data_IF_415785808866
#
_entry.id   IF_415785808866
#
_cell.length_a   1.000
_cell.length_b   1.000
_cell.length_c   1.000
_cell.angle_alpha   90.00
_cell.angle_beta   90.00
_cell.angle_gamma   90.00
#
_symmetry.space_group_name_H-M   'P 1'
#
loop_
_entity.id
_entity.type
_entity.pdbx_description
1 polymer ?
#
# COMPACT_ATOMS: atom_id res chain seq x y z
N UNK A 1 -5.44 28.62 13.24
CA UNK A 1 -5.29 26.69 13.64
C UNK A 1 -4.33 26.31 13.25
N UNK A 2 -2.84 25.94 13.97
CA UNK A 2 -1.91 24.78 13.51
C UNK A 2 -2.61 23.55 13.43
N UNK A 3 -2.67 22.74 12.38
CA UNK A 3 -3.14 21.30 12.15
C UNK A 3 -2.00 20.73 12.28
N UNK A 4 -2.01 19.57 13.72
CA UNK A 4 -1.10 18.96 14.18
C UNK A 4 -0.42 17.98 12.87
N UNK A 5 0.22 17.98 12.24
CA UNK A 5 0.72 17.54 10.89
C UNK A 5 1.02 16.41 11.52
N UNK A 6 1.17 15.47 12.65
CA UNK A 6 1.93 14.40 13.16
C UNK A 6 0.48 13.69 12.66
N UNK A 7 -0.33 13.85 13.26
CA UNK A 7 -2.02 13.10 12.91
C UNK A 7 -1.64 12.39 11.59
N UNK A 8 -1.30 13.08 10.32
CA UNK A 8 -1.56 12.86 9.07
C UNK A 8 -0.29 11.73 8.75
N UNK A 9 0.64 11.64 9.75
CA UNK A 9 1.77 10.89 9.26
C UNK A 9 1.23 9.51 9.06
N UNK A 10 1.83 8.28 8.47
CA UNK A 10 1.51 7.24 8.63
C UNK A 10 2.41 6.39 10.18
N UNK A 11 1.62 5.77 11.00
CA UNK A 11 2.77 5.21 11.77
C UNK A 11 4.11 4.29 11.57
N UNK A 12 4.80 4.77 12.56
CA UNK A 12 6.03 4.16 11.98
C UNK A 12 5.82 2.57 12.74
N UNK A 13 5.08 1.94 13.25
CA UNK A 13 5.51 0.67 14.31
C UNK A 13 3.72 0.37 14.36
N UNK A 14 2.90 0.09 12.98
CA UNK A 14 1.88 -0.53 13.40
C UNK A 14 1.80 -1.90 13.62
N UNK A 15 1.13 -2.39 14.94
CA UNK A 15 0.65 -3.88 15.13
C UNK A 15 0.22 -4.68 14.17
N UNK A 16 0.65 -5.34 13.56
CA UNK A 16 0.53 -6.45 12.73
C UNK A 16 -0.11 -7.41 13.78
N UNK A 17 -1.32 -8.36 13.30
CA UNK A 17 -1.58 -9.56 14.02
C UNK A 17 -2.00 -10.13 12.70
N UNK A 18 -1.69 -11.64 13.38
CA UNK A 18 -1.97 -12.75 11.99
C UNK A 18 -3.28 -13.63 12.23
N UNK A 19 -4.16 -13.65 11.42
CA UNK A 19 -5.13 -14.73 12.14
C UNK A 19 -4.97 -15.88 11.96
N UNK A 20 -4.70 -16.90 13.08
CA UNK A 20 -4.41 -18.00 13.32
C UNK A 20 -5.59 -19.04 13.00
N UNK A 21 -5.47 -19.28 11.61
CA UNK A 21 -7.42 -19.89 10.84
C UNK A 21 -6.45 -21.78 10.75
N UNK A 22 -5.48 -21.89 10.69
CA UNK A 22 -4.56 -23.02 9.80
C UNK A 22 -5.66 -24.19 10.58
N UNK A 23 -5.64 -24.13 11.97
CA UNK A 23 -6.52 -25.37 12.62
C UNK A 23 -7.91 -25.60 11.97
N UNK A 24 -8.40 -24.59 12.19
CA UNK A 24 -10.27 -24.92 12.08
C UNK A 24 -9.78 -25.06 10.25
N UNK A 25 -9.60 -24.54 8.95
CA UNK A 25 -9.53 -24.49 8.14
C UNK A 25 -8.87 -26.33 7.59
N UNK A 26 -8.18 -26.54 8.25
CA UNK A 26 -7.56 -27.58 8.28
C UNK A 26 -9.11 -28.69 8.71
N UNK A 27 -10.02 -28.85 9.62
CA UNK A 27 -11.07 -29.33 9.38
C UNK A 27 -12.25 -29.05 8.92
N UNK A 28 -12.08 -28.20 7.46
CA UNK A 28 -13.10 -27.72 6.65
C UNK A 28 -12.86 -28.63 5.54
N UNK A 29 -13.72 -28.98 4.98
CA UNK A 29 -13.89 -29.69 3.51
C UNK A 29 -13.65 -29.04 2.55
N UNK A 30 -12.34 -28.63 2.10
CA UNK A 30 -11.96 -27.75 1.30
C UNK A 30 -12.47 -26.98 0.00
N UNK A 31 -13.95 -27.82 -0.52
CA UNK A 31 -14.77 -27.36 -1.64
C UNK A 31 -15.49 -25.82 -1.68
N UNK A 32 -15.94 -25.67 -0.65
CA UNK A 32 -17.42 -24.76 -0.44
C UNK A 32 -15.96 -23.01 0.24
N UNK A 33 -15.11 -23.09 0.67
CA UNK A 33 -14.76 -21.93 1.92
C UNK A 33 -13.62 -21.29 0.40
N UNK A 34 -13.02 -22.27 -0.47
CA UNK A 34 -12.19 -21.32 -1.73
C UNK A 34 -13.18 -20.33 -2.42
N UNK A 35 -13.66 -21.37 -3.10
CA UNK A 35 -14.50 -20.53 -3.68
C UNK A 35 -15.08 -19.28 -2.96
N UNK A 36 -15.58 -19.13 -2.04
CA UNK A 36 -16.47 -17.83 -1.68
C UNK A 36 -15.14 -16.92 -1.44
N UNK A 37 -13.43 -16.91 -1.17
CA UNK A 37 -12.89 -16.29 -0.79
C UNK A 37 -11.99 -15.91 -1.75
N UNK A 38 -12.74 -16.42 -3.03
CA UNK A 38 -11.59 -15.56 -4.01
C UNK A 38 -12.78 -14.72 -5.02
N UNK A 39 -14.34 -14.40 -4.70
CA UNK A 39 -15.01 -13.98 -5.29
C UNK A 39 -15.10 -12.38 -4.89
N UNK A 40 -14.65 -11.99 -3.39
CA UNK A 40 -14.40 -10.79 -3.21
C UNK A 40 -13.38 -10.02 -3.41
N UNK A 41 -12.64 -10.46 -4.28
CA UNK A 41 -11.37 -9.53 -4.85
C UNK A 41 -11.79 -8.32 -5.87
N UNK A 42 -12.69 -8.45 -6.30
CA UNK A 42 -13.52 -7.76 -7.20
C UNK A 42 -14.44 -6.38 -6.20
N UNK A 43 -14.83 -6.47 -5.10
CA UNK A 43 -15.28 -5.66 -3.94
C UNK A 43 -14.36 -5.10 -3.97
N UNK A 44 -13.07 -5.40 -3.74
CA UNK A 44 -11.81 -4.45 -3.30
C UNK A 44 -11.61 -3.06 -4.05
N UNK A 45 -11.97 -3.58 -5.57
CA UNK A 45 -12.02 -2.15 -6.28
C UNK A 45 -13.29 -1.33 -6.55
N UNK A 46 -14.32 -2.12 -5.87
CA UNK A 46 -15.86 -1.20 -5.47
C UNK A 46 -15.40 0.01 -4.10
N UNK A 47 -14.69 -0.99 -2.95
CA UNK A 47 -14.55 0.15 -2.05
C UNK A 47 -13.75 1.19 -2.38
N UNK A 48 -12.39 1.14 -3.07
CA UNK A 48 -11.05 1.79 -3.56
C UNK A 48 -12.52 3.25 -3.75
N UNK A 49 -13.03 2.91 -5.19
CA UNK A 49 -13.73 3.63 -6.35
C UNK A 49 -14.61 4.42 -5.36
N UNK A 50 -15.51 3.97 -4.09
CA UNK A 50 -16.16 4.93 -2.94
C UNK A 50 -15.57 5.86 -2.50
N UNK A 51 -14.32 5.32 -2.00
CA UNK A 51 -13.64 6.50 -1.04
C UNK A 51 -13.01 7.73 -1.84
N UNK A 52 -12.20 7.18 -2.98
CA UNK A 52 -11.29 8.23 -3.48
C UNK A 52 -11.06 8.32 -5.00
N UNK A 53 -10.98 9.29 -5.74
CA UNK A 53 -10.98 8.61 -7.18
C UNK A 53 -9.79 8.17 -8.10
N UNK A 54 -8.48 7.87 -6.15
CA UNK A 54 -7.54 7.83 -7.24
C UNK A 54 -7.02 6.46 -6.31
N UNK A 55 -7.71 5.98 -5.28
CA UNK A 55 -7.29 4.76 -4.50
C UNK A 55 -7.49 3.97 -5.33
N UNK A 56 -7.96 3.50 -6.60
CA UNK A 56 -7.28 2.32 -7.63
C UNK A 56 -5.54 2.51 -7.87
N UNK A 57 -5.73 3.54 -8.47
CA UNK A 57 -4.40 4.35 -9.04
C UNK A 57 -3.28 4.00 -8.26
N UNK A 58 -3.27 4.23 -6.65
CA UNK A 58 -2.46 4.67 -5.81
C UNK A 58 -2.55 2.87 -5.03
N UNK A 59 -3.48 2.03 -5.19
CA UNK A 59 -3.07 0.74 -4.71
C UNK A 59 -2.02 -0.21 -5.99
N UNK A 60 -2.74 -0.24 -7.31
CA UNK A 60 -1.96 -0.28 -8.78
C UNK A 60 -0.47 0.08 -8.04
N UNK A 61 -0.28 1.46 -8.29
CA UNK A 61 0.88 1.86 -7.98
C UNK A 61 1.68 1.12 -6.91
N UNK A 62 1.29 1.15 -5.82
CA UNK A 62 2.40 0.17 -4.39
C UNK A 62 2.27 -1.48 -5.50
N UNK A 63 0.94 -2.44 -5.60
CA UNK A 63 1.45 -3.71 -5.99
C UNK A 63 2.70 -3.68 -7.17
N UNK A 64 2.39 -3.18 -8.54
CA UNK A 64 3.65 -3.34 -9.23
C UNK A 64 4.98 -2.65 -8.80
N UNK A 65 5.03 -1.76 -7.90
CA UNK A 65 6.47 -1.25 -7.31
C UNK A 65 6.92 -2.41 -6.33
N UNK A 66 6.39 -3.42 -5.90
CA UNK A 66 6.62 -4.54 -4.49
C UNK A 66 6.11 -6.15 -5.50
N UNK A 67 5.88 -5.98 -6.76
CA UNK A 67 5.68 -7.10 -7.47
C UNK A 67 6.57 -7.43 -8.65
N UNK A 68 7.04 -8.29 -8.82
CA UNK A 68 7.84 -8.64 -9.72
C UNK A 68 7.45 -10.08 -10.71
N UNK A 69 6.89 -9.71 -12.15
CA UNK A 69 6.22 -11.14 -12.62
C UNK A 69 5.43 -11.67 -12.23
N UNK A 70 4.18 -11.21 -10.91
CA UNK A 70 3.16 -11.91 -9.96
C UNK A 70 3.58 -12.11 -8.64
N UNK A 71 5.09 -12.24 -8.68
CA UNK A 71 5.32 -12.07 -7.15
C UNK A 71 6.21 -11.41 -6.56
N UNK A 72 5.79 -11.52 -5.01
CA UNK A 72 6.73 -10.38 -4.41
C UNK A 72 8.22 -10.43 -4.81
N UNK A 73 8.74 -8.60 -5.04
CA UNK A 73 9.59 -8.38 -5.41
C UNK A 73 10.84 -8.43 -4.68
N UNK A 74 12.35 -8.90 -4.86
CA UNK A 74 13.17 -8.67 -4.29
C UNK A 74 13.56 -7.87 -3.03
N UNK A 75 13.07 -7.51 -2.40
CA UNK A 75 12.68 -5.99 -1.59
C UNK A 75 14.44 -5.81 -1.48
N UNK A 76 15.42 -5.88 -1.00
CA UNK A 76 16.79 -6.12 -0.89
C UNK A 76 17.43 -5.38 -2.16
N UNK A 77 16.63 -5.72 -3.26
CA UNK A 77 17.39 -5.39 -4.81
C UNK A 77 16.50 -3.85 -4.42
N UNK A 78 15.23 -3.94 -4.35
CA UNK A 78 14.67 -2.85 -4.39
C UNK A 78 15.02 -1.57 -3.97
N UNK A 79 15.50 -1.50 -2.35
CA UNK A 79 16.03 -0.76 -1.58
C UNK A 79 17.33 -0.27 -2.20
N UNK A 80 17.84 -1.08 -2.34
CA UNK A 80 19.40 -0.91 -3.16
C UNK A 80 19.36 0.13 -4.32
N UNK A 81 18.32 -0.11 -5.05
CA UNK A 81 18.42 0.38 -6.80
C UNK A 81 17.19 1.42 -6.20
N UNK A 82 16.49 2.25 -4.82
CA UNK A 82 15.78 2.94 -4.42
C UNK A 82 16.73 4.10 -3.93
N UNK A 83 18.01 4.12 -3.64
CA UNK A 83 18.89 5.31 -2.65
C UNK A 83 18.39 5.71 -1.61
N UNK A 84 17.73 4.91 -0.80
CA UNK A 84 16.72 5.57 0.42
C UNK A 84 17.39 4.97 1.65
N UNK A 85 17.58 5.76 2.46
CA UNK A 85 18.21 5.51 3.76
C UNK A 85 17.17 4.28 3.95
N UNK A 86 17.68 3.38 5.38
CA UNK A 86 17.02 2.45 6.30
C UNK A 86 15.83 3.42 6.59
N UNK A 87 15.80 3.98 7.42
CA UNK A 87 14.87 4.53 8.08
C UNK A 87 13.66 5.50 6.63
N UNK A 88 14.09 6.06 5.54
CA UNK A 88 13.17 6.07 4.51
C UNK A 88 12.44 4.94 4.32
N UNK A 89 13.28 4.20 4.40
CA UNK A 89 12.84 2.31 3.53
C UNK A 89 11.38 2.07 4.45
N UNK A 90 11.85 1.92 6.18
CA UNK A 90 10.78 1.38 6.45
C UNK A 90 9.47 2.39 6.72
N UNK A 91 9.79 3.79 6.91
CA UNK A 91 8.44 4.58 6.30
C UNK A 91 7.69 4.52 5.54
N UNK A 92 8.47 3.79 4.06
CA UNK A 92 7.92 3.46 3.26
C UNK A 92 7.01 1.86 3.49
N UNK A 93 8.00 1.08 3.95
CA UNK A 93 6.93 0.09 4.20
C UNK A 93 5.84 0.05 5.25
N UNK A 94 5.85 1.23 6.08
CA UNK A 94 5.08 1.23 6.73
C UNK A 94 3.73 2.31 6.25
N UNK A 95 4.20 2.78 5.48
CA UNK A 95 3.31 3.75 4.97
C UNK A 95 2.16 2.71 4.01
N UNK A 96 2.75 1.42 2.66
CA UNK A 96 2.52 0.52 2.10
C UNK A 96 1.83 0.18 2.99
N UNK A 97 2.40 -0.91 3.75
CA UNK A 97 1.08 -1.69 4.90
C UNK A 97 -0.06 -1.26 5.18
N UNK A 98 -0.28 0.70 5.61
CA UNK A 98 -1.37 0.59 6.33
C UNK A 98 -2.55 1.11 5.13
N UNK A 99 -1.85 1.46 3.42
CA UNK A 99 -2.89 2.00 2.80
C UNK A 99 -2.67 0.33 2.45
N UNK A 100 -2.35 -0.62 1.99
CA UNK A 100 -2.61 -1.91 1.27
C UNK A 100 -4.14 -2.60 2.71
N UNK A 101 -3.67 -2.40 3.92
CA UNK A 101 -5.00 -2.69 4.67
C UNK A 101 -5.92 -2.06 4.73
N UNK A 102 -5.90 -0.51 4.88
CA UNK A 102 -6.83 0.04 4.59
C UNK A 102 -7.91 0.55 3.48
N UNK A 103 -6.97 -0.48 2.08
CA UNK A 103 -7.54 -0.15 0.91
C UNK A 103 -7.46 1.16 -0.03
N UNK A 104 -7.01 2.17 0.90
CA UNK A 104 -7.01 3.51 0.48
C UNK A 104 -5.97 4.27 1.85
N UNK A 105 -5.62 5.37 0.92
CA UNK A 105 -4.67 6.38 1.95
C UNK A 105 -5.67 6.88 2.71
N UNK A 106 -6.88 6.54 3.35
CA UNK A 106 -7.30 7.21 4.13
C UNK A 106 -7.62 5.96 5.61
N UNK A 107 -7.68 6.21 7.05
CA UNK A 107 -7.22 5.32 7.72
C UNK A 107 -9.21 5.29 8.04
N UNK A 108 -9.39 3.53 8.13
CA UNK A 108 -10.74 3.34 7.97
C UNK A 108 -11.44 3.91 9.36
N UNK A 109 -10.55 3.85 10.10
CA UNK A 109 -11.02 4.50 11.84
C UNK A 109 -10.23 5.87 11.62
N UNK A 110 -11.58 6.70 12.05
CA UNK A 110 -11.23 8.81 12.20
C UNK A 110 -11.29 9.36 10.87
N UNK A 111 -11.28 8.34 9.86
CA UNK A 111 -11.19 8.96 8.11
C UNK A 111 -10.22 10.41 8.24
N UNK A 112 -9.01 9.90 8.77
CA UNK A 112 -7.97 10.76 8.59
C UNK A 112 -7.02 10.27 7.53
N UNK A 113 -6.34 11.19 6.37
CA UNK A 113 -5.45 10.56 5.26
C UNK A 113 -3.92 10.43 6.10
N UNK A 114 -3.50 9.41 5.13
CA UNK A 114 -1.82 8.84 5.60
C UNK A 114 -0.86 9.59 4.81
N UNK A 115 -0.08 9.96 5.00
CA UNK A 115 0.92 10.83 4.54
C UNK A 115 2.62 9.74 4.74
N UNK A 116 3.22 10.17 3.71
CA UNK A 116 4.67 9.98 3.97
C UNK A 116 5.21 10.75 4.53
N UNK A 117 6.14 10.38 5.32
CA UNK A 117 6.56 11.44 6.59
C UNK A 117 8.21 12.22 5.75
N UNK A 118 8.73 11.41 4.33
CA UNK A 118 9.86 11.81 3.47
C UNK A 118 9.58 13.02 2.73
N UNK A 119 10.74 13.05 1.87
CA UNK A 119 10.86 14.30 0.58
C UNK A 119 9.86 13.67 -0.86
N UNK A 120 9.29 14.07 -1.42
CA UNK A 120 8.70 13.46 -3.15
C UNK A 120 10.18 12.68 -3.73
N UNK A 121 11.62 13.26 -3.67
CA UNK A 121 12.54 12.80 -4.16
C UNK A 121 12.87 11.38 -4.41
N UNK A 122 13.08 10.65 -3.61
CA UNK A 122 13.15 9.43 -3.25
C UNK A 122 11.91 8.44 -3.84
N UNK A 123 10.57 8.49 -3.78
CA UNK A 123 9.84 7.94 -4.44
C UNK A 123 9.83 8.22 -5.58
N UNK A 124 10.33 9.21 -6.58
CA UNK A 124 10.41 9.92 -7.74
C UNK A 124 11.24 8.63 -8.68
N UNK A 125 12.49 8.68 -7.88
CA UNK A 125 13.26 7.25 -7.58
C UNK A 125 12.82 6.00 -8.14
N UNK A 126 11.77 5.56 -6.99
CA UNK A 126 11.38 4.14 -6.73
C UNK A 126 10.93 4.14 -8.52
N UNK A 127 9.82 5.21 -8.62
CA UNK A 127 9.16 5.16 -9.99
C UNK A 127 9.53 5.27 -10.92
N UNK A 128 11.10 5.65 -11.27
CA UNK A 128 12.04 5.16 -12.71
C UNK A 128 12.66 3.87 -12.76
N UNK A 129 12.54 3.27 -11.82
CA UNK A 129 13.25 2.11 -11.81
C UNK A 129 12.54 0.63 -12.66
N UNK A 130 11.00 1.01 -13.02
CA UNK A 130 10.12 0.02 -13.36
C UNK A 130 10.04 0.33 -14.60
N UNK A 131 10.46 -1.13 -15.63
CA UNK A 131 10.38 -0.71 -17.10
C UNK A 131 8.56 -0.43 -17.67
N UNK A 132 7.49 -0.90 -17.05
CA UNK A 132 6.26 -0.45 -17.67
C UNK A 132 5.58 0.62 -17.22
N UNK A 133 5.77 1.97 -16.47
CA UNK A 133 4.77 2.74 -16.07
C UNK A 133 5.30 3.98 -16.08
N UNK A 134 5.16 4.41 -17.77
CA UNK A 134 5.45 6.12 -17.84
C UNK A 134 3.76 6.67 -17.94
N UNK A 135 2.88 5.64 -17.80
CA UNK A 135 1.45 6.52 -17.71
C UNK A 135 0.96 7.29 -16.29
N UNK A 136 1.76 6.63 -15.05
CA UNK A 136 1.63 6.98 -13.87
C UNK A 136 2.57 7.71 -13.14
N UNK A 137 3.37 7.92 -13.89
CA UNK A 137 4.49 9.16 -13.32
C UNK A 137 4.13 10.51 -13.32
N UNK A 138 3.29 10.90 -13.98
CA UNK A 138 2.50 12.21 -14.12
C UNK A 138 1.36 12.48 -12.78
N UNK A 139 0.85 11.64 -11.93
CA UNK A 139 0.02 11.66 -11.12
C UNK A 139 0.36 10.93 -10.12
N UNK A 140 1.51 10.31 -9.59
CA UNK A 140 1.59 9.60 -8.42
C UNK A 140 2.21 10.69 -7.26
N UNK A 141 3.30 11.88 -7.72
CA UNK A 141 3.48 12.49 -6.22
C UNK A 141 3.31 13.27 -6.05
N UNK A 142 2.07 14.06 -6.47
CA UNK A 142 0.89 14.91 -6.27
C UNK A 142 -0.07 14.36 -5.33
N UNK A 143 -0.36 13.14 -5.56
CA UNK A 143 -2.06 12.00 -4.78
C UNK A 143 -1.27 11.76 -3.64
N UNK A 144 0.46 10.92 -3.27
CA UNK A 144 0.85 10.61 -2.10
C UNK A 144 0.73 12.31 -0.96
N UNK A 145 1.04 13.12 -1.84
CA UNK A 145 1.47 14.47 -0.66
C UNK A 145 0.55 15.77 -0.80
N UNK A 146 -0.54 15.18 -1.54
CA UNK A 146 -1.36 16.88 -1.30
C UNK A 146 -2.27 16.58 -0.14
N UNK A 147 -2.26 17.92 0.69
CA UNK A 147 -2.90 18.01 1.49
C UNK A 147 -4.13 18.80 1.10
#
# INVERSE_FOLDING_TARGET
MCLNSKRFLADRTAPLCSMDIAKTFAQLRRRNTHAMSLKPRGLARIIQAQWTPFAELLYDLLILTFSDSGKLANLARLQSLSGLSPEEWEDLMQYTVQVSSNLVNYRSFDFTKIILGFQKAGLKLLCRGLPTRTKLQHCGPSLIFLV
#
